data_IF_046507335173
#
_entry.id   IF_046507335173
#
_cell.length_a   1.000
_cell.length_b   1.000
_cell.length_c   1.000
_cell.angle_alpha   90.00
_cell.angle_beta   90.00
_cell.angle_gamma   90.00
#
_symmetry.space_group_name_H-M   'P 1'
#
loop_
_entity.id
_entity.type
_entity.pdbx_description
1 polymer ?
#
# COMPACT_ATOMS: atom_id res chain seq x y z
N UNK A 1 7.91 -17.22 0.46
CA UNK A 1 7.42 -16.22 1.25
C UNK A 1 8.24 -15.00 1.57
N UNK A 2 7.87 -13.62 2.07
CA UNK A 2 8.31 -12.19 2.13
C UNK A 2 8.57 -12.02 3.04
N UNK A 3 9.35 -10.85 3.89
CA UNK A 3 9.15 -9.94 5.08
C UNK A 3 9.54 -8.77 4.13
N UNK A 4 8.16 -7.39 5.07
CA UNK A 4 7.97 -6.88 4.14
C UNK A 4 8.19 -5.59 5.08
N UNK A 5 9.12 -4.41 4.95
CA UNK A 5 9.16 -3.55 6.28
C UNK A 5 8.07 -2.95 6.76
N UNK A 6 7.56 -2.74 7.40
CA UNK A 6 6.39 -2.04 8.39
C UNK A 6 6.35 -0.58 8.66
N UNK A 7 6.35 0.73 7.75
CA UNK A 7 6.40 1.72 8.80
C UNK A 7 5.80 2.09 10.09
N UNK A 8 6.39 2.90 10.67
CA UNK A 8 5.88 3.04 12.59
C UNK A 8 4.67 3.61 12.52
N UNK A 9 4.07 4.42 11.66
CA UNK A 9 2.33 4.92 11.90
C UNK A 9 1.82 3.37 11.70
N UNK A 10 2.03 2.20 10.64
CA UNK A 10 1.16 1.22 10.23
C UNK A 10 1.13 0.39 11.32
N UNK A 11 2.54 0.22 12.44
CA UNK A 11 2.90 -0.48 13.55
C UNK A 11 2.42 0.30 14.48
N UNK A 12 1.97 1.42 14.66
CA UNK A 12 1.13 1.78 15.71
C UNK A 12 -0.56 1.24 15.95
N UNK A 13 -0.92 1.63 14.45
CA UNK A 13 -2.25 1.57 14.08
C UNK A 13 -2.52 -0.18 14.39
N UNK A 14 -1.92 -0.70 13.92
CA UNK A 14 -1.75 -2.32 13.95
C UNK A 14 -2.11 -2.73 15.68
N UNK A 15 -0.90 -1.74 16.19
CA UNK A 15 -0.65 -2.43 18.25
C UNK A 15 -2.48 -1.93 18.37
N UNK A 16 -3.15 -0.55 18.32
CA UNK A 16 -3.81 -0.07 18.51
C UNK A 16 -5.58 -1.21 18.48
N UNK A 17 -5.21 -1.83 16.80
CA UNK A 17 -5.90 -2.36 16.46
C UNK A 17 -6.00 -3.77 17.36
N UNK A 18 -4.74 -4.55 17.53
CA UNK A 18 -4.64 -5.54 18.72
C UNK A 18 -5.26 -5.09 20.07
N UNK A 19 -4.97 -4.30 20.23
CA UNK A 19 -5.27 -4.07 22.24
C UNK A 19 -6.29 -3.53 22.16
N UNK A 20 -7.25 -2.96 21.22
CA UNK A 20 -8.48 -2.37 21.36
C UNK A 20 -9.35 -2.96 20.67
N UNK A 21 -9.57 -2.70 18.81
CA UNK A 21 -10.13 -2.95 17.89
C UNK A 21 -10.99 -4.45 17.71
N UNK A 22 -9.63 -5.29 17.87
CA UNK A 22 -9.80 -6.78 17.62
C UNK A 22 -10.29 -7.34 18.64
N UNK A 23 -10.02 -7.40 20.14
CA UNK A 23 -10.41 -7.64 21.35
C UNK A 23 -11.94 -7.05 21.07
N UNK A 24 -12.41 -5.97 20.87
CA UNK A 24 -13.72 -5.82 20.90
C UNK A 24 -14.22 -6.86 19.53
N UNK A 25 -14.22 -7.44 18.62
CA UNK A 25 -14.76 -8.01 17.45
C UNK A 25 -14.56 -9.30 18.34
N UNK A 26 -13.33 -9.91 18.81
CA UNK A 26 -13.68 -11.17 19.39
C UNK A 26 -14.79 -11.47 20.18
N UNK A 27 -14.69 -10.66 20.72
CA UNK A 27 -16.20 -10.97 22.21
C UNK A 27 -16.07 -12.37 22.90
N UNK A 28 -14.79 -12.22 23.41
CA UNK A 28 -14.34 -13.78 23.68
C UNK A 28 -13.88 -15.07 22.69
N UNK A 29 -14.77 -14.77 21.38
CA UNK A 29 -14.11 -15.96 20.77
C UNK A 29 -12.55 -15.68 20.32
N UNK A 30 -12.16 -17.44 19.62
CA UNK A 30 -10.38 -17.14 19.32
C UNK A 30 -11.02 -17.13 18.16
N UNK A 31 -9.38 -16.62 17.16
CA UNK A 31 -9.57 -16.44 15.71
C UNK A 31 -7.43 -16.73 15.42
N UNK A 32 -7.52 -17.31 14.41
CA UNK A 32 -5.80 -17.10 14.14
C UNK A 32 -5.57 -16.06 13.05
N UNK A 33 -6.81 -15.20 12.80
CA UNK A 33 -6.09 -14.30 11.86
C UNK A 33 -6.01 -12.99 12.84
N UNK A 34 -4.62 -12.16 11.79
CA UNK A 34 -4.69 -11.17 12.62
C UNK A 34 -6.22 -9.75 12.36
N UNK A 35 -6.39 -9.59 11.20
CA UNK A 35 -7.32 -9.50 10.63
C UNK A 35 -8.88 -10.00 10.72
N UNK A 36 -9.81 -9.72 11.45
CA UNK A 36 -11.14 -10.29 11.78
C UNK A 36 -12.19 -9.54 11.49
N UNK A 37 -13.86 -9.95 10.91
CA UNK A 37 -14.74 -9.10 10.76
C UNK A 37 -15.49 -8.97 12.03
N UNK A 38 -16.65 -8.21 12.12
CA UNK A 38 -17.60 -8.22 13.42
C UNK A 38 -18.16 -9.59 14.13
N UNK A 39 -17.89 -10.93 13.43
CA UNK A 39 -17.91 -12.76 13.63
C UNK A 39 -16.97 -13.65 14.08
N UNK A 40 -15.69 -12.48 14.42
CA UNK A 40 -14.34 -12.83 14.51
C UNK A 40 -14.12 -14.11 13.23
N UNK A 41 -14.47 -13.95 11.97
CA UNK A 41 -14.13 -14.44 11.20
C UNK A 41 -13.15 -13.71 9.96
N UNK A 42 -12.36 -13.85 9.13
CA UNK A 42 -11.31 -13.80 8.46
C UNK A 42 -12.24 -12.07 7.84
N UNK A 43 -11.69 -10.90 7.81
CA UNK A 43 -11.80 -10.21 7.13
C UNK A 43 -12.10 -10.20 5.16
N UNK A 44 -13.04 -10.66 4.81
CA UNK A 44 -13.29 -10.42 3.59
C UNK A 44 -12.76 -9.45 2.58
N UNK A 45 -12.31 -9.59 1.65
CA UNK A 45 -11.62 -9.10 0.11
C UNK A 45 -13.05 -8.06 0.53
N UNK A 46 -14.14 -7.56 0.03
CA UNK A 46 -15.00 -7.49 -0.01
C UNK A 46 -15.60 -6.27 1.28
N UNK A 47 -15.42 -6.70 2.41
CA UNK A 47 -15.66 -6.12 3.42
C UNK A 47 -14.17 -4.71 3.59
N UNK A 48 -12.64 -5.64 3.18
CA UNK A 48 -11.63 -4.46 3.01
C UNK A 48 -12.45 -3.27 1.79
N UNK A 49 -12.67 -3.76 0.96
CA UNK A 49 -13.33 -2.37 0.03
C UNK A 49 -13.99 -1.47 0.56
N UNK A 50 -15.35 -2.34 1.00
CA UNK A 50 -16.02 -1.28 1.95
C UNK A 50 -15.62 -0.39 2.90
N UNK A 51 -14.79 -0.75 3.74
CA UNK A 51 -14.00 0.05 4.51
C UNK A 51 -13.10 1.24 3.92
N UNK A 52 -12.15 0.93 2.98
CA UNK A 52 -11.42 1.96 2.08
C UNK A 52 -12.32 2.71 1.51
N UNK A 53 -13.40 2.55 0.90
CA UNK A 53 -14.47 3.14 0.43
C UNK A 53 -15.13 3.87 1.22
N UNK A 54 -15.45 3.56 2.59
CA UNK A 54 -15.70 4.25 3.72
C UNK A 54 -15.34 5.58 4.00
N UNK A 55 -14.10 5.74 4.14
CA UNK A 55 -12.81 6.42 4.65
C UNK A 55 -12.49 7.42 3.65
N UNK A 56 -12.69 6.67 2.38
CA UNK A 56 -12.48 7.79 1.23
C UNK A 56 -13.15 9.18 0.94
N UNK A 57 -14.37 8.38 1.25
CA UNK A 57 -15.39 9.47 1.06
C UNK A 57 -15.47 10.77 2.48
N UNK A 58 -15.03 10.30 3.65
CA UNK A 58 -15.28 10.36 4.48
C UNK A 58 -13.82 11.66 4.71
N UNK A 59 -12.82 11.40 4.17
CA UNK A 59 -11.42 12.06 3.64
C UNK A 59 -11.82 12.91 2.92
N UNK A 60 -12.85 13.20 2.16
CA UNK A 60 -13.22 14.32 0.90
C UNK A 60 -13.01 13.72 -0.70
N UNK A 61 -12.28 12.34 -0.90
CA UNK A 61 -11.39 11.89 -1.85
C UNK A 61 -12.86 11.54 -3.23
N UNK A 62 -13.28 12.06 -4.42
CA UNK A 62 -13.96 12.20 -4.95
C UNK A 62 -13.95 11.10 -6.07
N UNK A 63 -12.49 10.77 -5.58
CA UNK A 63 -12.21 9.78 -6.82
C UNK A 63 -12.61 8.51 -6.18
N UNK A 64 -13.56 7.11 -7.01
CA UNK A 64 -13.40 5.47 -6.42
C UNK A 64 -11.84 5.00 -6.36
N UNK A 65 -11.79 5.20 -4.95
CA UNK A 65 -10.33 4.28 -4.04
C UNK A 65 -11.12 2.96 -3.86
N UNK A 66 -9.79 2.35 -4.25
CA UNK A 66 -10.23 0.93 -4.23
C UNK A 66 -8.91 0.15 -3.59
N UNK A 67 -8.88 -0.98 -2.84
CA UNK A 67 -7.11 -1.48 -2.23
C UNK A 67 -6.06 -1.70 -3.52
N UNK A 68 -6.72 -1.78 -4.27
CA UNK A 68 -5.38 -1.71 -5.85
C UNK A 68 -4.64 -0.33 -5.86
N UNK A 69 -5.80 0.26 -5.95
CA UNK A 69 -5.39 1.97 -6.19
C UNK A 69 -4.55 2.55 -4.44
N UNK A 70 -4.75 2.41 -3.54
CA UNK A 70 -4.06 2.48 -2.49
C UNK A 70 -2.61 1.44 -2.80
N UNK A 71 -2.69 0.58 -3.34
CA UNK A 71 -1.56 0.02 -3.18
C UNK A 71 -0.68 0.69 -4.41
N UNK A 72 -1.34 0.93 -5.86
CA UNK A 72 -0.38 1.77 -6.58
C UNK A 72 0.02 2.92 -6.23
N UNK A 73 -0.62 3.71 -5.90
CA UNK A 73 -0.69 5.33 -4.65
C UNK A 73 0.66 5.06 -4.37
N UNK A 74 0.76 4.00 -3.24
CA UNK A 74 2.16 4.06 -2.00
C UNK A 74 3.19 3.35 -3.53
N UNK A 75 3.30 2.71 -4.21
CA UNK A 75 4.39 2.48 -5.05
C UNK A 75 5.04 3.48 -5.61
N UNK A 76 4.30 4.41 -6.73
CA UNK A 76 4.64 5.66 -7.07
C UNK A 76 4.86 7.00 -6.31
N UNK A 77 4.35 6.75 -5.02
CA UNK A 77 5.33 7.62 -3.93
C UNK A 77 6.30 7.28 -3.60
N UNK A 78 6.58 5.93 -3.36
CA UNK A 78 7.96 5.10 -2.72
C UNK A 78 9.09 5.71 -4.14
N UNK A 79 8.51 5.28 -5.61
CA UNK A 79 9.41 5.88 -6.67
C UNK A 79 9.96 7.19 -6.24
N UNK A 80 8.97 8.11 -6.49
CA UNK A 80 8.59 9.61 -6.18
C UNK A 80 9.73 10.06 -5.29
N UNK A 81 10.18 9.24 -4.01
CA UNK A 81 11.05 9.83 -2.94
C UNK A 81 12.45 9.24 -3.22
N UNK A 82 12.69 8.94 -4.57
CA UNK A 82 13.57 8.05 -4.88
C UNK A 82 14.16 6.72 -4.69
N UNK A 83 12.81 5.78 -4.21
CA UNK A 83 13.33 4.48 -3.62
C UNK A 83 13.77 3.58 -5.15
N UNK A 84 14.28 2.58 -4.99
CA UNK A 84 14.72 1.82 -6.32
C UNK A 84 13.49 0.91 -6.65
N UNK A 85 13.24 1.27 -7.96
CA UNK A 85 12.26 -0.19 -8.61
C UNK A 85 12.51 -1.55 -7.85
N UNK A 86 13.59 -2.47 -7.76
CA UNK A 86 13.43 -3.52 -7.27
C UNK A 86 12.65 -3.84 -6.08
N UNK A 87 13.71 -2.63 -5.01
CA UNK A 87 13.24 -2.69 -3.61
C UNK A 87 11.51 -2.82 -3.49
N UNK A 88 11.10 -1.75 -4.21
CA UNK A 88 9.75 -1.37 -4.43
C UNK A 88 8.59 -2.59 -4.86
N UNK A 89 9.23 -3.39 -5.42
CA UNK A 89 9.09 -5.09 -6.61
C UNK A 89 8.61 -5.88 -5.27
N UNK A 90 9.82 -5.69 -4.59
CA UNK A 90 10.07 -7.02 -3.50
C UNK A 90 9.37 -6.94 -2.45
N UNK A 91 8.65 -5.53 -2.02
CA UNK A 91 8.02 -5.13 -0.69
C UNK A 91 6.61 -5.86 -1.57
N UNK A 92 5.98 -4.91 -2.32
CA UNK A 92 4.42 -5.31 -2.97
C UNK A 92 4.29 -6.75 -3.39
N UNK A 93 5.49 -7.65 -4.14
CA UNK A 93 5.29 -8.86 -4.43
C UNK A 93 4.87 -9.00 -5.51
N UNK A 94 5.03 -9.80 -6.53
CA UNK A 94 5.25 -10.37 -7.66
C UNK A 94 3.90 -10.57 -8.31
N UNK A 95 3.01 -10.85 -7.28
CA UNK A 95 1.68 -11.70 -7.74
C UNK A 95 0.78 -11.12 -8.64
N UNK A 96 0.48 -9.53 -8.49
CA UNK A 96 -0.15 -9.10 -9.62
C UNK A 96 0.38 -8.27 -10.77
N UNK A 97 1.21 -8.87 -12.07
CA UNK A 97 1.79 -8.09 -13.11
C UNK A 97 1.27 -6.85 -13.83
N UNK A 98 0.11 -6.68 -13.11
CA UNK A 98 -0.71 -6.00 -14.01
C UNK A 98 -1.24 -4.38 -13.48
N UNK A 99 0.64 -4.11 -13.26
CA UNK A 99 1.07 -2.57 -13.12
C UNK A 99 2.21 -2.30 -13.21
N UNK A 100 2.86 -2.97 -14.32
CA UNK A 100 4.20 -3.01 -14.53
C UNK A 100 4.01 -1.82 -15.56
N UNK A 101 3.02 -1.39 -16.74
CA UNK A 101 3.39 -0.13 -17.58
C UNK A 101 3.18 1.00 -16.78
N UNK A 102 2.27 1.23 -15.37
CA UNK A 102 3.06 2.43 -14.81
C UNK A 102 4.18 2.53 -14.23
N UNK A 103 5.08 1.55 -13.63
CA UNK A 103 6.50 1.71 -12.56
C UNK A 103 7.33 1.70 -14.38
N UNK A 104 6.65 0.97 -15.76
CA UNK A 104 7.52 1.99 -16.98
C UNK A 104 7.95 3.00 -17.24
N UNK A 105 6.51 3.83 -16.71
CA UNK A 105 6.44 5.49 -16.37
C UNK A 105 7.07 5.85 -15.71
N UNK A 106 7.11 5.73 -14.69
CA UNK A 106 8.33 6.15 -13.22
C UNK A 106 9.33 6.09 -13.84
N UNK A 107 9.84 4.94 -14.30
CA UNK A 107 11.59 4.86 -14.52
C UNK A 107 11.61 5.60 -15.62
N UNK A 108 11.03 5.80 -16.33
CA UNK A 108 11.55 6.96 -17.73
C UNK A 108 11.37 8.17 -17.07
N UNK A 109 10.64 8.79 -16.48
CA UNK A 109 10.74 9.77 -15.53
C UNK A 109 11.92 10.36 -15.36
N UNK A 110 12.31 9.14 -14.09
CA UNK A 110 13.50 9.15 -13.35
C UNK A 110 14.86 9.32 -14.29
N UNK A 111 14.65 8.61 -14.95
CA UNK A 111 15.90 8.00 -15.98
C UNK A 111 16.05 9.26 -16.62
N UNK A 112 15.25 10.20 -17.48
CA UNK A 112 15.18 11.20 -18.12
C UNK A 112 15.95 12.37 -16.94
N UNK A 113 15.13 12.26 -15.56
CA UNK A 113 16.03 13.06 -14.82
C UNK A 113 17.28 13.02 -14.38
N UNK A 114 18.04 12.17 -13.93
CA UNK A 114 19.22 11.46 -13.81
C UNK A 114 19.73 11.34 -14.56
N UNK A 115 19.70 11.54 -16.38
CA UNK A 115 20.39 12.02 -17.22
C UNK A 115 20.58 13.69 -17.47
N UNK A 116 19.55 13.97 -17.35
CA UNK A 116 20.01 15.77 -17.50
C UNK A 116 20.04 16.16 -16.19
N UNK A 117 20.44 15.35 -14.99
CA UNK A 117 21.45 16.24 -13.69
C UNK A 117 23.03 15.48 -14.43
N UNK A 118 22.75 14.17 -14.34
CA UNK A 118 24.28 14.43 -14.86
C UNK A 118 25.25 13.90 -16.08
N UNK A 119 24.11 13.99 -17.04
CA UNK A 119 24.73 13.92 -18.67
C UNK A 119 25.48 14.92 -18.74
N UNK A 120 27.01 14.84 -19.51
CA UNK A 120 27.49 16.27 -19.77
C UNK A 120 26.79 17.25 -21.05
N UNK A 121 25.23 16.24 -21.71
CA UNK A 121 24.60 16.73 -23.00
C UNK A 121 23.55 17.45 -21.81
N UNK A 122 22.64 17.31 -21.22
CA UNK A 122 21.90 17.96 -20.54
C UNK A 122 21.53 19.15 -20.14
N UNK A 123 22.87 19.92 -20.49
CA UNK A 123 22.27 21.33 -20.08
C UNK A 123 22.89 22.21 -21.80
N UNK A 124 21.70 22.21 -22.62
CA UNK A 124 21.82 22.90 -23.93
C UNK A 124 20.28 23.41 -23.84
#
# INVERSE_FOLDING_TARGET
ERVVPVGHPALEALQAYLDVGRRHLLKGRSSDYVFIGNRGKPLSRMALFKIVRRYATAAGISRKLSPHKLRHAFATHLLQGGADLRAVQEMLGHADISTTEIYTHVEGSQLRHAVNQHHPLGRR
#
